data_IF_692045980119
#
_entry.id   IF_692045980119
#
_cell.length_a   1.000
_cell.length_b   1.000
_cell.length_c   1.000
_cell.angle_alpha   90.00
_cell.angle_beta   90.00
_cell.angle_gamma   90.00
#
_symmetry.space_group_name_H-M   'P 1'
#
loop_
_entity.id
_entity.type
_entity.pdbx_description
1 polymer ?
#
# COMPACT_ATOMS: atom_id res chain seq x y z
N UNK A 1 11.21 12.33 1.90
CA UNK A 1 10.41 11.15 1.76
C UNK A 1 9.36 10.58 1.90
N UNK A 2 8.34 10.80 0.96
CA UNK A 2 7.14 10.66 1.54
C UNK A 2 6.29 9.31 0.76
N UNK A 3 6.10 8.26 1.57
CA UNK A 3 5.39 6.56 1.67
C UNK A 3 3.99 7.07 1.00
N UNK A 4 3.17 6.45 0.09
CA UNK A 4 1.96 6.47 -0.33
C UNK A 4 1.58 5.20 -0.22
N UNK A 5 0.58 4.80 0.35
CA UNK A 5 0.01 3.24 0.56
C UNK A 5 -1.25 3.42 -0.42
N UNK A 6 -1.48 2.62 -1.10
CA UNK A 6 -3.25 2.16 -1.89
C UNK A 6 -3.04 0.51 -1.38
N UNK A 7 -4.46 0.39 -1.05
CA UNK A 7 -5.07 -1.42 -1.32
C UNK A 7 -6.28 -1.05 -2.21
N UNK A 8 -5.34 -2.67 -3.06
CA UNK A 8 -6.78 -2.55 -4.06
C UNK A 8 -7.27 -4.27 -3.63
N UNK A 9 -8.81 -4.37 -3.82
CA UNK A 9 -9.28 -5.77 -3.88
C UNK A 9 -8.92 -6.57 -5.03
N UNK A 10 -8.61 -5.81 -6.23
CA UNK A 10 -8.24 -6.42 -7.55
C UNK A 10 -6.64 -6.46 -7.55
N UNK A 11 -6.42 -7.67 -8.22
CA UNK A 11 -5.11 -7.53 -8.38
C UNK A 11 -4.79 -6.81 -9.63
N UNK A 12 -5.20 -6.68 -10.52
CA UNK A 12 -5.28 -6.26 -12.21
C UNK A 12 -5.60 -4.60 -12.18
N UNK A 13 -6.02 -3.91 -10.88
CA UNK A 13 -6.53 -2.38 -10.71
C UNK A 13 -4.65 -1.83 -10.20
N UNK A 14 -3.97 -3.12 -9.69
CA UNK A 14 -2.97 -2.75 -9.20
C UNK A 14 -1.50 -2.87 -9.77
N UNK A 15 -1.72 -3.35 -10.70
CA UNK A 15 -1.04 -3.76 -12.39
C UNK A 15 -1.04 -2.36 -12.71
N UNK A 16 -2.58 -2.58 -13.20
CA UNK A 16 -2.36 -0.95 -13.88
C UNK A 16 -2.30 0.40 -13.48
N UNK A 17 -2.30 0.51 -12.40
CA UNK A 17 -1.64 1.54 -11.54
C UNK A 17 -0.27 1.98 -11.32
N UNK A 18 0.39 0.36 -11.44
CA UNK A 18 1.92 0.33 -10.89
C UNK A 18 2.37 0.38 -12.64
N UNK A 19 1.54 0.23 -13.79
CA UNK A 19 2.17 0.36 -15.29
C UNK A 19 2.15 1.96 -15.09
N UNK A 20 0.93 2.48 -14.89
CA UNK A 20 0.89 3.71 -14.88
C UNK A 20 1.97 5.04 -14.48
N UNK A 21 2.22 4.31 -12.94
CA UNK A 21 3.19 5.58 -12.51
C UNK A 21 4.80 4.96 -12.99
N UNK A 22 5.10 3.84 -13.37
CA UNK A 22 6.41 3.49 -13.89
C UNK A 22 6.82 4.09 -15.26
N UNK A 23 5.42 4.41 -16.22
CA UNK A 23 5.27 5.25 -17.13
C UNK A 23 5.38 6.24 -17.09
N UNK A 24 5.49 6.91 -15.58
CA UNK A 24 5.54 8.66 -15.52
C UNK A 24 7.47 8.80 -14.67
N UNK A 25 7.44 9.69 -13.93
CA UNK A 25 8.31 10.21 -12.82
C UNK A 25 8.89 8.76 -12.08
N UNK A 26 7.68 7.78 -11.94
CA UNK A 26 8.44 7.01 -10.75
C UNK A 26 9.29 5.87 -11.28
N UNK A 27 10.49 5.18 -10.62
CA UNK A 27 11.05 4.18 -10.56
C UNK A 27 10.58 2.98 -10.25
N UNK A 28 10.92 1.63 -10.79
CA UNK A 28 10.21 0.20 -9.81
C UNK A 28 10.78 0.00 -8.28
N UNK A 29 11.55 0.38 -8.43
CA UNK A 29 12.42 0.78 -6.91
C UNK A 29 11.61 1.30 -6.19
N UNK A 30 10.86 2.47 -6.47
CA UNK A 30 10.49 3.44 -5.51
C UNK A 30 8.94 2.45 -5.52
N UNK A 31 8.59 1.56 -6.28
CA UNK A 31 7.83 1.11 -6.36
C UNK A 31 7.04 -0.54 -5.56
N UNK A 32 6.48 -0.40 -4.75
CA UNK A 32 6.41 -1.92 -3.84
C UNK A 32 5.13 -2.44 -4.10
N UNK A 33 4.64 -3.93 -4.45
CA UNK A 33 3.14 -4.27 -5.03
C UNK A 33 3.39 -5.47 -4.09
N UNK A 34 2.79 -5.75 -3.58
CA UNK A 34 2.76 -7.26 -2.65
C UNK A 34 0.80 -7.44 -2.71
N UNK A 35 1.07 -8.70 -3.59
CA UNK A 35 -0.41 -9.39 -4.06
C UNK A 35 -0.54 -10.54 -2.98
N UNK A 36 -1.04 -10.70 -1.69
CA UNK A 36 -1.45 -11.62 -0.83
C UNK A 36 -2.02 -12.95 -1.56
N UNK A 37 -3.01 -12.58 -2.25
CA UNK A 37 -4.13 -13.75 -3.28
C UNK A 37 -2.76 -14.27 -4.04
N UNK A 38 -2.24 -13.75 -4.70
CA UNK A 38 -0.77 -14.31 -5.51
C UNK A 38 -0.29 -15.71 -5.22
N UNK A 39 -0.05 -15.72 -3.76
CA UNK A 39 0.27 -17.06 -2.81
C UNK A 39 -0.51 -17.99 -2.70
N UNK A 40 -1.88 -17.67 -3.23
CA UNK A 40 -2.83 -18.96 -2.92
C UNK A 40 -2.29 -20.01 -3.66
N UNK A 41 -1.33 -19.95 -4.92
CA UNK A 41 -1.17 -20.93 -5.74
C UNK A 41 -0.26 -21.82 -5.50
N UNK A 42 0.68 -21.64 -4.25
CA UNK A 42 1.81 -22.66 -3.72
C UNK A 42 1.81 -22.23 -2.39
N UNK A 43 1.24 -22.67 -1.29
CA UNK A 43 1.33 -22.69 0.19
C UNK A 43 0.65 -21.63 0.61
N UNK A 44 -0.45 -21.25 0.54
CA UNK A 44 -1.65 -20.65 1.79
C UNK A 44 -1.49 -20.60 3.21
N UNK A 45 -0.50 -21.03 3.73
CA UNK A 45 -0.34 -21.42 5.55
C UNK A 45 0.96 -21.04 5.73
N UNK A 46 1.56 -19.79 5.65
CA UNK A 46 2.82 -19.05 5.99
C UNK A 46 2.19 -18.06 6.86
N UNK A 47 2.14 -18.59 7.96
CA UNK A 47 2.10 -17.76 8.92
C UNK A 47 3.19 -16.05 8.94
N UNK A 48 4.10 -16.67 8.58
CA UNK A 48 4.82 -15.09 8.28
C UNK A 48 4.42 -13.66 7.68
N UNK A 49 3.77 -14.25 6.63
CA UNK A 49 3.54 -13.08 5.42
C UNK A 49 1.69 -12.41 6.37
N UNK A 50 1.34 -12.28 7.09
CA UNK A 50 0.09 -11.93 8.16
C UNK A 50 0.98 -11.56 9.24
N UNK A 51 2.14 -11.68 9.49
CA UNK A 51 2.87 -10.61 10.46
C UNK A 51 3.67 -9.83 9.53
N UNK A 52 4.07 -9.92 8.73
CA UNK A 52 4.95 -8.21 8.01
C UNK A 52 3.85 -7.42 7.25
N UNK A 53 2.71 -7.49 7.37
CA UNK A 53 1.68 -6.83 7.06
C UNK A 53 1.26 -5.69 8.02
N UNK A 54 1.05 -6.64 9.26
CA UNK A 54 0.50 -6.18 10.22
C UNK A 54 1.82 -5.55 10.65
N UNK A 55 3.22 -5.73 11.12
CA UNK A 55 4.29 -5.18 11.16
C UNK A 55 4.33 -4.10 10.28
N UNK A 56 4.45 -4.21 8.82
CA UNK A 56 4.54 -2.52 8.11
C UNK A 56 3.58 -1.20 8.59
N UNK A 57 1.88 -2.10 8.99
CA UNK A 57 1.40 -0.74 8.97
C UNK A 57 1.75 -0.53 10.64
N UNK A 58 1.62 -1.43 11.38
CA UNK A 58 2.13 -0.91 12.86
C UNK A 58 3.32 0.32 12.76
N UNK A 59 4.51 -0.02 11.97
CA UNK A 59 5.25 1.09 11.35
C UNK A 59 4.60 2.23 10.56
N UNK A 60 3.91 1.77 9.93
CA UNK A 60 3.40 3.35 9.13
C UNK A 60 2.83 3.93 10.13
N UNK A 61 1.40 3.53 11.36
CA UNK A 61 0.41 4.50 12.03
C UNK A 61 1.13 3.81 13.51
N UNK A 62 0.91 5.41 14.53
CA UNK A 62 1.29 5.27 15.79
C UNK A 62 -0.22 4.71 16.26
N UNK A 63 -1.19 4.49 15.61
CA UNK A 63 -2.67 3.88 16.14
C UNK A 63 -2.56 2.29 15.89
N UNK A 64 -2.58 1.77 17.00
CA UNK A 64 -2.90 0.07 16.77
C UNK A 64 -4.12 -0.46 15.88
N UNK A 65 -5.08 0.57 16.39
CA UNK A 65 -6.36 0.05 15.86
C UNK A 65 -6.03 -0.27 14.09
N UNK A 66 -5.91 1.38 13.92
CA UNK A 66 -5.97 1.97 12.25
C UNK A 66 -4.95 0.96 11.57
N UNK A 67 -3.65 0.73 12.15
CA UNK A 67 -2.64 -0.27 11.76
C UNK A 67 -3.53 -1.47 11.36
N UNK A 68 -4.27 -2.18 12.28
CA UNK A 68 -5.41 -3.70 11.85
C UNK A 68 -6.22 -4.10 11.13
N UNK A 69 -6.85 -2.39 10.84
CA UNK A 69 -8.15 -2.66 9.93
C UNK A 69 -7.29 -2.21 8.68
N UNK A 70 -6.33 -1.61 8.39
CA UNK A 70 -5.30 -1.69 7.17
C UNK A 70 -5.11 -2.69 6.87
N UNK A 71 -3.99 -3.34 7.91
CA UNK A 71 -3.47 -5.35 7.79
C UNK A 71 -4.62 -5.53 7.64
N UNK A 72 -5.52 -5.68 8.13
CA UNK A 72 -6.87 -6.54 7.42
C UNK A 72 -7.12 -6.08 6.03
N UNK A 73 -7.38 -5.33 5.80
CA UNK A 73 -7.75 -5.16 4.39
C UNK A 73 -6.73 -5.52 3.05
N UNK A 74 -5.62 -4.99 3.91
CA UNK A 74 -4.25 -5.62 2.93
C UNK A 74 -4.38 -7.14 2.55
N UNK A 75 -4.40 -7.95 3.93
CA UNK A 75 -4.51 -9.20 3.88
C UNK A 75 -5.48 -10.05 2.94
N UNK A 76 -6.55 -9.20 2.42
CA UNK A 76 -7.18 -9.31 1.44
C UNK A 76 -7.11 -9.09 -0.11
N UNK A 77 -6.45 -8.29 -0.47
CA UNK A 77 -6.14 -7.74 -1.25
C UNK A 77 -4.93 -7.75 -1.68
N UNK A 78 -4.24 -6.58 -2.33
CA UNK A 78 -3.22 -6.00 -3.25
C UNK A 78 -2.71 -4.77 -2.69
N UNK A 79 -1.54 -4.60 -1.68
CA UNK A 79 -1.11 -3.65 -2.06
C UNK A 79 -0.17 -3.13 -2.58
N UNK A 80 -0.09 -2.20 -2.77
CA UNK A 80 0.91 -1.22 -3.42
C UNK A 80 1.36 0.11 -2.67
N UNK A 81 2.48 -0.07 -2.43
CA UNK A 81 3.39 1.07 -1.90
C UNK A 81 4.31 2.06 -2.57
N UNK A 82 4.34 3.28 -3.10
CA UNK A 82 4.89 4.13 -3.43
C UNK A 82 5.91 5.04 -2.73
N UNK A 83 7.03 5.45 -2.91
CA UNK A 83 8.01 5.94 -2.30
C UNK A 83 8.15 7.27 -3.29
N UNK A 84 7.23 8.13 -2.61
CA UNK A 84 8.10 9.81 -3.26
C UNK A 84 8.80 10.20 -3.11
N UNK A 85 9.97 11.26 -3.42
CA UNK A 85 10.80 11.71 -3.18
C UNK A 85 10.50 13.13 -2.87
N UNK A 86 9.44 13.31 -3.30
CA UNK A 86 8.53 14.27 -3.41
C UNK A 86 7.25 15.10 -3.05
N UNK A 87 6.79 15.73 -2.30
CA UNK A 87 5.14 15.60 -2.04
C UNK A 87 4.51 15.84 -3.23
N UNK A 88 4.61 16.76 -4.45
CA UNK A 88 4.04 16.84 -5.58
C UNK A 88 4.05 15.08 -6.17
N UNK A 89 5.22 14.49 -6.20
CA UNK A 89 4.58 13.02 -6.77
C UNK A 89 4.31 11.96 -5.41
N UNK A 90 4.16 12.28 -4.60
CA UNK A 90 3.62 11.85 -3.83
C UNK A 90 2.00 11.94 -4.03
N UNK A 91 1.67 13.63 -4.37
CA UNK A 91 0.51 13.36 -4.95
C UNK A 91 -0.11 12.69 -5.83
N UNK A 92 0.96 13.08 -7.03
CA UNK A 92 0.61 12.59 -7.83
C UNK A 92 0.05 10.66 -8.05
N UNK A 93 1.19 10.23 -6.87
CA UNK A 93 0.58 9.12 -6.64
C UNK A 93 -0.78 9.10 -5.90
N UNK A 94 -1.04 9.45 -4.79
CA UNK A 94 -2.21 9.38 -4.31
C UNK A 94 -3.44 9.82 -5.89
N UNK A 95 -3.58 10.76 -6.02
CA UNK A 95 -4.37 10.57 -7.43
C UNK A 95 -4.97 9.63 -8.29
N UNK A 96 -3.61 9.07 -8.72
CA UNK A 96 -3.37 7.57 -9.61
C UNK A 96 -4.24 6.54 -8.42
N UNK A 97 -3.68 6.38 -7.24
CA UNK A 97 -3.81 5.11 -6.70
C UNK A 97 -5.17 5.46 -6.27
N UNK A 98 -5.95 6.60 -6.31
CA UNK A 98 -7.55 6.74 -5.96
C UNK A 98 -8.20 6.58 -7.56
N UNK A 99 -7.83 7.40 -8.53
CA UNK A 99 -8.59 7.12 -9.69
C UNK A 99 -8.61 5.20 -10.34
N UNK A 100 -7.57 4.68 -9.81
CA UNK A 100 -7.75 2.77 -10.32
C UNK A 100 -8.62 2.35 -9.21
N UNK A 101 -9.08 3.07 -8.10
CA UNK A 101 -9.59 2.43 -7.63
C UNK A 101 -9.58 1.85 -6.07
N UNK A 102 -8.17 2.29 -5.19
CA UNK A 102 -8.16 1.80 -4.01
C UNK A 102 -8.90 2.04 -3.17
N UNK A 103 -8.96 1.28 -2.28
CA UNK A 103 -9.92 0.63 -1.23
C UNK A 103 -9.38 1.96 -0.55
N UNK A 104 -10.61 3.02 0.83
CA UNK A 104 -10.74 3.62 1.70
C UNK A 104 -11.04 2.61 2.78
N UNK A 105 -9.92 2.48 3.44
CA UNK A 105 -9.92 1.36 4.83
C UNK A 105 -10.21 2.49 6.43
N UNK A 106 -10.02 3.51 6.26
CA UNK A 106 -10.11 4.57 6.87
C UNK A 106 -11.56 5.05 6.89
N UNK A 107 -12.53 4.84 6.06
CA UNK A 107 -14.28 4.99 6.05
C UNK A 107 -14.80 4.84 7.56
N UNK A 108 -14.35 5.11 8.47
CA UNK A 108 -14.06 4.94 10.07
C UNK A 108 -14.08 6.39 10.73
N UNK A 109 -13.10 7.38 10.70
CA UNK A 109 -12.72 8.40 10.74
C UNK A 109 -13.34 9.73 10.17
N UNK A 110 -14.31 10.22 11.42
CA UNK A 110 -14.69 11.25 10.54
C UNK A 110 -14.00 12.64 10.08
N UNK A 111 -12.75 12.23 10.40
CA UNK A 111 -11.46 13.50 9.79
C UNK A 111 -11.59 13.18 8.44
N UNK A 112 -11.50 11.97 8.08
CA UNK A 112 -11.09 11.27 6.64
C UNK A 112 -11.74 11.94 5.69
N UNK A 113 -11.24 13.47 4.84
CA UNK A 113 -11.72 13.79 3.85
C UNK A 113 -11.68 12.56 2.46
N UNK A 114 -12.24 11.10 2.95
CA UNK A 114 -12.70 11.10 0.99
C UNK A 114 -10.91 10.09 0.99
N UNK A 115 -10.58 9.96 0.90
CA UNK A 115 -9.11 9.90 0.53
C UNK A 115 -8.99 8.41 0.10
N UNK A 116 -9.34 7.67 -0.46
CA UNK A 116 -8.79 6.67 -0.37
C UNK A 116 -7.51 6.24 -0.45
N UNK A 117 -6.44 6.51 -0.25
CA UNK A 117 -5.48 6.40 -0.67
C UNK A 117 -4.44 7.21 0.60
N UNK A 118 -3.57 6.62 1.43
CA UNK A 118 -2.81 6.87 2.63
C UNK A 118 -1.65 7.71 2.50
N UNK A 119 -1.66 8.45 2.45
CA UNK A 119 -0.29 9.34 2.18
C UNK A 119 0.50 9.96 3.94
N UNK A 120 1.55 9.06 4.04
CA UNK A 120 2.30 8.55 5.19
C UNK A 120 3.91 9.84 4.75
N UNK A 121 4.07 11.06 5.49
CA UNK A 121 5.46 11.37 5.36
C UNK A 121 6.50 10.64 6.53
N UNK A 122 6.38 9.39 6.26
CA UNK A 122 7.12 7.84 6.70
C UNK A 122 8.06 8.00 5.95
N UNK A 123 9.40 7.42 6.17
CA UNK A 123 10.32 6.94 5.22
C UNK A 123 10.61 5.28 5.81
N UNK A 124 9.65 4.43 5.23
CA UNK A 124 9.92 2.94 5.24
C UNK A 124 11.15 2.48 4.72
N UNK A 125 11.81 1.84 5.39
CA UNK A 125 13.70 1.01 5.50
C UNK A 125 13.23 -0.08 4.89
N UNK A 126 14.06 -0.71 3.78
CA UNK A 126 13.99 -1.62 3.24
C UNK A 126 13.77 -3.14 4.12
N UNK A 127 14.15 -3.19 5.02
CA UNK A 127 14.07 -4.11 6.14
C UNK A 127 12.76 -4.47 6.65
N UNK A 128 11.49 -3.24 6.28
CA UNK A 128 10.19 -3.06 6.60
C UNK A 128 9.48 -2.98 5.08
N UNK A 129 9.57 -3.13 4.21
CA UNK A 129 9.11 -2.97 2.73
C UNK A 129 8.56 -4.75 2.55
N UNK A 130 7.41 -4.09 1.84
CA UNK A 130 6.63 -5.61 1.81
C UNK A 130 7.29 -6.01 0.43
N UNK A 131 8.39 -5.70 -0.22
CA UNK A 131 9.29 -6.53 -1.29
C UNK A 131 10.20 -7.61 -0.59
N UNK A 132 10.06 -8.29 -1.09
CA UNK A 132 10.86 -9.67 -1.27
C UNK A 132 10.76 -10.59 -0.62
N UNK A 133 10.40 -12.10 -2.04
CA UNK A 133 11.41 -12.84 -1.80
C UNK A 133 11.35 -13.44 -3.27
#
# INVERSE_FOLDING_TARGET
MITVVGIFEDVTLADDVCEYLLGNEFDADSLDQHTHKALAGHNAHEPGAIDRIATFFNHLFDNRHEAEAHATAGRNGTIVTVHAPSARLAQEAVDALNNYGAIDVNAFDENATGTRSIMVERIVADDVRLRGM
#
